data_IF_658935003345
#
_entry.id   IF_658935003345
#
_cell.length_a   1.000
_cell.length_b   1.000
_cell.length_c   1.000
_cell.angle_alpha   90.00
_cell.angle_beta   90.00
_cell.angle_gamma   90.00
#
_symmetry.space_group_name_H-M   'P 1'
#
loop_
_entity.id
_entity.type
_entity.pdbx_description
1 polymer ?
#
# COMPACT_ATOMS: atom_id res chain seq x y z
N UNK A 1 -2.37 13.07 30.01
CA UNK A 1 -1.00 11.48 31.57
C UNK A 1 -0.03 11.73 30.37
N UNK A 2 1.34 11.53 30.53
CA UNK A 2 2.24 11.07 29.53
C UNK A 2 2.96 9.69 30.46
N UNK A 3 3.65 9.01 29.80
CA UNK A 3 4.52 8.26 30.41
C UNK A 3 5.69 8.32 29.36
N UNK A 4 6.80 7.79 30.71
CA UNK A 4 8.34 7.80 30.22
C UNK A 4 8.51 6.31 30.00
N UNK A 5 9.12 5.81 28.80
CA UNK A 5 9.10 3.90 28.45
C UNK A 5 10.80 4.27 27.96
N UNK A 6 11.71 3.35 28.96
CA UNK A 6 13.31 3.53 28.57
C UNK A 6 13.17 2.09 28.02
N UNK A 7 13.76 1.81 26.89
CA UNK A 7 13.89 0.37 26.26
C UNK A 7 15.38 0.22 25.31
N UNK A 8 16.26 -0.55 25.71
CA UNK A 8 17.18 -0.69 24.97
C UNK A 8 17.12 -1.58 23.43
N UNK A 9 17.81 -0.90 22.31
CA UNK A 9 17.52 -1.47 21.19
C UNK A 9 19.30 -1.97 20.71
N UNK A 10 19.44 -3.37 20.47
CA UNK A 10 20.83 -3.84 20.36
C UNK A 10 21.52 -3.71 19.17
N UNK A 11 20.41 -3.49 18.03
CA UNK A 11 20.96 -3.24 16.81
C UNK A 11 20.24 -2.23 16.26
N UNK A 12 21.66 -1.46 15.39
CA UNK A 12 21.09 -0.46 14.38
C UNK A 12 19.86 -0.84 13.07
N UNK A 13 19.10 0.09 13.35
CA UNK A 13 18.25 -0.05 12.42
C UNK A 13 16.88 0.65 12.79
N UNK A 14 15.78 0.60 12.09
CA UNK A 14 14.94 1.49 11.88
C UNK A 14 13.74 1.01 12.46
N UNK A 15 13.48 1.15 13.55
CA UNK A 15 12.04 0.35 13.90
C UNK A 15 11.08 1.48 14.18
N UNK A 16 9.68 0.17 13.87
CA UNK A 16 8.37 1.03 13.44
C UNK A 16 7.41 1.02 15.22
N UNK A 17 6.83 2.31 15.58
CA UNK A 17 6.66 2.11 16.50
C UNK A 17 5.17 2.72 16.00
N UNK A 18 4.19 1.90 16.50
CA UNK A 18 2.73 1.91 16.10
C UNK A 18 1.82 1.73 17.68
N UNK A 19 0.74 2.79 17.41
CA UNK A 19 -0.09 2.21 18.14
C UNK A 19 -1.46 0.96 18.23
N UNK A 20 -1.18 -0.12 18.49
CA UNK A 20 -1.88 -1.12 18.02
C UNK A 20 -3.56 -1.04 18.59
N UNK A 21 -4.35 0.40 18.87
CA UNK A 21 -5.40 0.22 17.93
C UNK A 21 -5.72 0.87 16.60
N UNK A 22 -6.44 0.08 16.45
CA UNK A 22 -6.32 0.00 14.43
C UNK A 22 -6.61 1.50 14.45
N UNK A 23 -7.88 1.91 14.72
CA UNK A 23 -8.17 3.49 14.49
C UNK A 23 -7.25 4.94 14.66
N UNK A 24 -6.15 4.42 15.49
CA UNK A 24 -5.50 5.47 16.05
C UNK A 24 -4.39 5.48 14.92
N UNK A 25 -3.64 4.10 14.67
CA UNK A 25 -2.67 3.34 13.77
C UNK A 25 -3.08 4.67 12.24
N UNK A 26 -4.48 4.19 11.84
CA UNK A 26 -5.11 4.52 10.32
C UNK A 26 -5.00 6.17 10.21
N UNK A 27 -5.34 6.98 11.73
CA UNK A 27 -4.95 8.53 11.87
C UNK A 27 -3.64 9.02 11.71
N UNK A 28 -2.51 8.42 11.28
CA UNK A 28 -1.06 8.46 11.67
C UNK A 28 -0.42 8.75 12.84
N UNK A 29 -1.45 7.70 13.97
CA UNK A 29 -0.47 7.46 15.40
C UNK A 29 0.88 6.25 14.63
N UNK A 30 1.90 6.37 13.92
CA UNK A 30 2.91 5.59 13.41
C UNK A 30 4.44 6.90 13.99
N UNK A 31 5.28 6.12 13.84
CA UNK A 31 6.58 6.61 14.85
C UNK A 31 7.66 5.59 13.90
N UNK A 32 8.16 6.52 13.29
CA UNK A 32 10.06 5.38 13.49
C UNK A 32 10.55 6.06 14.26
N UNK A 33 11.70 5.13 15.01
CA UNK A 33 12.83 4.52 16.21
C UNK A 33 13.73 4.68 15.15
N UNK A 34 14.91 5.55 14.79
CA UNK A 34 16.34 5.39 14.10
C UNK A 34 16.74 4.64 15.37
N UNK A 35 17.78 4.01 15.36
CA UNK A 35 18.75 3.69 16.36
C UNK A 35 20.47 3.53 15.37
N UNK A 36 21.21 3.62 16.32
CA UNK A 36 22.89 3.76 16.30
C UNK A 36 23.38 4.34 15.05
N UNK A 37 22.32 5.35 14.71
CA UNK A 37 23.28 6.74 13.91
C UNK A 37 23.42 7.73 14.59
N UNK A 38 24.14 8.66 14.06
CA UNK A 38 25.25 10.00 14.61
C UNK A 38 23.64 10.47 15.45
N UNK A 39 23.45 11.20 16.39
CA UNK A 39 22.06 12.32 16.47
C UNK A 39 22.12 13.07 15.36
N UNK A 40 21.31 13.36 15.02
CA UNK A 40 20.76 14.49 14.24
C UNK A 40 21.28 14.58 12.83
N UNK A 41 22.03 13.21 12.01
CA UNK A 41 22.00 12.74 10.71
C UNK A 41 20.50 12.53 9.41
N UNK A 42 19.81 13.28 8.87
CA UNK A 42 18.79 12.88 8.15
C UNK A 42 19.15 11.60 7.41
N UNK A 43 20.01 11.37 7.12
CA UNK A 43 19.95 10.74 5.70
C UNK A 43 20.49 9.35 6.00
N UNK A 44 20.22 8.52 7.54
CA UNK A 44 19.68 7.55 7.80
C UNK A 44 18.40 6.77 7.61
N UNK A 45 17.63 7.33 7.02
CA UNK A 45 16.85 6.68 6.27
C UNK A 45 16.74 6.44 4.98
N UNK A 46 17.69 5.42 5.10
CA UNK A 46 17.61 4.61 4.08
C UNK A 46 17.06 3.16 3.46
N UNK A 47 15.91 3.95 3.82
CA UNK A 47 14.86 3.69 3.32
C UNK A 47 15.28 3.76 1.67
N UNK A 48 15.53 2.36 0.92
CA UNK A 48 15.70 3.32 -0.30
C UNK A 48 14.49 4.11 -0.49
N UNK A 49 14.34 5.26 -1.25
CA UNK A 49 13.29 6.50 -0.92
C UNK A 49 12.72 5.91 -2.09
N UNK A 50 11.47 5.00 -1.57
CA UNK A 50 10.48 4.89 -2.24
C UNK A 50 9.71 6.07 -2.16
N UNK A 51 9.86 6.38 -3.36
CA UNK A 51 9.24 7.79 -4.20
C UNK A 51 8.39 8.05 -3.65
N UNK A 52 8.03 9.03 -2.39
CA UNK A 52 6.94 9.33 -1.85
C UNK A 52 5.96 10.25 -2.81
N UNK A 53 4.58 9.91 -2.99
CA UNK A 53 3.89 10.61 -3.90
C UNK A 53 3.92 12.28 -3.06
N UNK A 54 4.11 13.24 -4.29
CA UNK A 54 3.42 14.84 -3.60
C UNK A 54 2.10 15.18 -3.59
N UNK A 55 1.63 14.48 -4.58
CA UNK A 55 0.04 14.47 -4.73
C UNK A 55 -0.66 13.89 -3.68
N UNK A 56 -1.82 14.77 -3.22
CA UNK A 56 -2.48 14.16 -1.62
C UNK A 56 -3.08 13.24 -1.97
N UNK A 57 -3.78 13.20 -3.12
CA UNK A 57 -4.50 11.81 -3.49
C UNK A 57 -3.75 10.44 -3.77
N UNK A 58 -2.96 10.68 -4.10
CA UNK A 58 -1.77 9.31 -4.13
C UNK A 58 -0.99 8.86 -3.04
N UNK A 59 -0.89 10.03 -2.01
CA UNK A 59 -0.29 9.64 -0.85
C UNK A 59 -1.42 9.35 0.15
N UNK A 60 -2.19 9.36 0.45
CA UNK A 60 -3.56 8.67 0.73
C UNK A 60 -4.27 7.49 -0.14
N UNK A 61 -3.98 7.61 -1.03
CA UNK A 61 -3.97 5.92 -1.96
C UNK A 61 -2.95 5.33 -1.47
N UNK A 62 -1.49 5.46 -1.52
CA UNK A 62 -0.65 4.89 -0.76
C UNK A 62 -0.77 4.12 0.45
N UNK A 63 -1.17 5.11 1.85
CA UNK A 63 -1.73 4.54 2.95
C UNK A 63 -2.87 3.50 3.17
N UNK A 64 -4.09 3.89 1.83
CA UNK A 64 -5.01 3.11 1.79
C UNK A 64 -4.51 1.83 1.47
N UNK A 65 -3.93 1.88 1.03
CA UNK A 65 -3.03 0.33 -0.19
C UNK A 65 -2.23 -0.16 1.10
N UNK A 66 -1.36 0.57 2.02
CA UNK A 66 -0.44 -0.40 2.68
C UNK A 66 -1.68 -0.87 4.12
N UNK A 67 -2.24 -0.29 4.20
CA UNK A 67 -3.43 -0.98 5.33
C UNK A 67 -4.26 -1.94 4.99
N UNK A 68 -4.86 -1.81 3.48
CA UNK A 68 -5.91 -3.08 2.91
C UNK A 68 -5.46 -3.86 2.06
N UNK A 69 -4.55 -3.30 1.24
CA UNK A 69 -3.96 -4.08 0.68
C UNK A 69 -2.45 -5.45 -0.10
N UNK A 70 -1.79 -4.31 0.75
CA UNK A 70 -0.39 -4.71 1.51
C UNK A 70 -0.22 -6.48 1.67
N UNK A 71 -1.28 -6.84 2.32
CA UNK A 71 -1.36 -8.32 2.71
C UNK A 71 -1.22 -9.25 1.43
N UNK A 72 -1.91 -9.13 0.51
CA UNK A 72 -2.22 -10.16 -0.52
C UNK A 72 -1.78 -9.19 -1.74
N UNK A 73 -0.94 -8.15 -1.98
CA UNK A 73 -0.15 -7.82 -3.32
C UNK A 73 0.66 -6.75 -3.07
N UNK A 74 1.58 -6.35 -3.67
CA UNK A 74 2.59 -5.82 -3.72
C UNK A 74 2.96 -4.67 -5.23
N UNK A 75 3.58 -3.76 -4.79
CA UNK A 75 3.71 -2.80 -5.82
C UNK A 75 5.45 -2.92 -5.91
N UNK A 76 5.82 -3.70 -6.87
CA UNK A 76 6.87 -3.91 -7.82
C UNK A 76 7.57 -4.53 -7.05
N UNK A 77 7.33 -5.49 -5.79
CA UNK A 77 7.39 -6.55 -4.94
C UNK A 77 7.41 -8.20 -5.35
N UNK A 78 6.60 -8.05 -6.51
CA UNK A 78 6.81 -9.44 -6.97
C UNK A 78 5.14 -9.69 -6.56
N UNK A 79 4.68 -10.81 -7.22
CA UNK A 79 3.60 -11.57 -6.87
C UNK A 79 3.20 -12.08 -5.07
N UNK A 80 2.25 -12.21 -4.80
CA UNK A 80 2.00 -12.76 -3.55
C UNK A 80 0.88 -13.86 -3.57
N UNK A 81 0.55 -13.26 -2.62
CA UNK A 81 -1.31 -14.30 -2.86
C UNK A 81 -2.55 -13.59 -3.91
N UNK A 82 -1.73 -12.61 -4.66
CA UNK A 82 -2.67 -11.81 -5.60
C UNK A 82 -0.95 -11.50 -6.15
N UNK A 83 -1.71 -10.62 -7.62
CA UNK A 83 -0.17 -10.20 -8.67
C UNK A 83 0.16 -8.76 -7.92
N UNK A 84 1.61 -8.49 -8.29
CA UNK A 84 2.05 -7.40 -8.18
C UNK A 84 0.94 -6.61 -8.67
N UNK A 85 1.12 -5.37 -8.41
CA UNK A 85 0.19 -4.05 -9.19
C UNK A 85 1.24 -3.16 -9.49
N UNK A 86 2.04 -3.58 -9.86
CA UNK A 86 2.82 -2.32 -10.54
C UNK A 86 2.75 -2.73 -12.14
N UNK A 87 2.83 -1.44 -13.07
CA UNK A 87 1.74 -1.42 -14.55
C UNK A 87 0.83 -1.63 -14.66
N UNK A 88 -0.31 -1.55 -13.71
CA UNK A 88 -1.61 -1.95 -13.42
C UNK A 88 -2.36 -1.01 -14.24
N UNK A 89 -2.05 -0.08 -13.89
CA UNK A 89 -2.83 1.17 -15.07
C UNK A 89 -2.32 1.22 -16.39
N UNK A 90 -1.30 0.61 -17.07
CA UNK A 90 -1.11 0.46 -18.27
C UNK A 90 -2.10 -0.81 -19.28
N UNK A 91 -1.74 -1.79 -17.87
CA UNK A 91 -2.57 -3.11 -18.19
C UNK A 91 -4.31 -3.00 -18.47
N UNK A 92 -4.99 -2.33 -17.98
CA UNK A 92 -6.22 -1.82 -17.60
C UNK A 92 -6.48 -0.44 -17.85
N UNK A 93 -7.79 -0.18 -18.10
CA UNK A 93 -8.03 1.37 -18.14
C UNK A 93 -8.89 2.21 -16.90
N UNK A 94 -8.94 3.11 -16.45
CA UNK A 94 -9.27 3.44 -15.58
C UNK A 94 -10.97 3.26 -14.92
N UNK A 95 -12.17 2.85 -15.97
CA UNK A 95 -13.03 2.20 -15.93
C UNK A 95 -12.74 0.94 -15.49
N UNK A 96 -12.25 0.41 -16.25
CA UNK A 96 -12.27 -1.64 -15.95
C UNK A 96 -11.62 -1.37 -14.26
N UNK A 97 -10.55 -0.66 -14.02
CA UNK A 97 -10.37 -0.59 -12.44
C UNK A 97 -11.24 -0.16 -11.28
N UNK A 98 -12.04 0.90 -11.54
CA UNK A 98 -12.92 1.38 -10.79
C UNK A 98 -13.77 0.47 -10.60
N UNK A 99 -14.55 -0.11 -11.51
CA UNK A 99 -15.30 -1.69 -11.07
C UNK A 99 -14.77 -2.33 -10.33
N UNK A 100 -13.43 -2.91 -10.89
CA UNK A 100 -12.79 -4.08 -10.34
C UNK A 100 -12.96 -3.97 -8.84
N UNK A 101 -12.13 -2.30 -8.48
CA UNK A 101 -11.99 -2.04 -7.08
C UNK A 101 -13.62 -2.15 -6.14
N UNK A 102 -14.70 -1.59 -6.92
CA UNK A 102 -15.42 -1.58 -6.31
C UNK A 102 -16.62 -2.63 -5.83
N UNK A 103 -16.51 -3.62 -6.92
CA UNK A 103 -17.35 -4.89 -6.80
C UNK A 103 -16.85 -5.90 -7.56
N UNK A 104 -15.34 -6.57 -7.40
CA UNK A 104 -14.36 -7.47 -8.11
C UNK A 104 -15.46 -8.43 -7.84
N UNK A 105 -16.27 -9.05 -6.28
CA UNK A 105 -17.17 -10.37 -7.04
C UNK A 105 -18.42 -10.36 -7.77
N UNK A 106 -18.91 -9.54 -8.24
CA UNK A 106 -19.78 -9.02 -10.00
C UNK A 106 -18.87 -9.38 -10.69
N UNK A 107 -17.90 -8.59 -10.92
CA UNK A 107 -16.91 -8.80 -12.51
C UNK A 107 -16.07 -10.05 -12.37
N UNK A 108 -16.04 -11.09 -11.39
CA UNK A 108 -15.34 -12.37 -11.67
C UNK A 108 -16.75 -13.06 -12.42
N UNK A 109 -18.11 -12.76 -12.28
CA UNK A 109 -19.57 -13.59 -12.93
C UNK A 109 -19.57 -13.04 -14.27
N UNK A 110 -19.25 -11.66 -14.45
CA UNK A 110 -19.95 -11.20 -15.72
C UNK A 110 -18.56 -10.62 -17.15
N UNK A 111 -17.28 -10.14 -16.32
CA UNK A 111 -15.93 -9.74 -17.15
C UNK A 111 -15.06 -10.81 -17.33
N UNK A 112 -14.63 -11.52 -18.51
CA UNK A 112 -14.06 -12.43 -18.61
C UNK A 112 -12.63 -12.35 -18.46
N UNK A 113 -12.01 -11.21 -18.13
CA UNK A 113 -10.72 -10.85 -17.68
C UNK A 113 -10.53 -11.34 -16.37
N UNK A 114 -11.49 -10.98 -15.46
CA UNK A 114 -11.76 -10.65 -14.47
C UNK A 114 -11.97 -12.27 -13.88
N UNK A 115 -12.61 -13.34 -14.68
CA UNK A 115 -12.78 -14.64 -14.42
C UNK A 115 -11.64 -15.46 -14.74
N UNK A 116 -10.56 -15.07 -15.43
CA UNK A 116 -9.22 -15.47 -16.18
C UNK A 116 -8.48 -14.91 -14.80
N UNK A 117 -8.28 -13.90 -14.28
CA UNK A 117 -7.82 -13.87 -12.96
C UNK A 117 -7.98 -14.51 -12.08
N UNK A 118 -9.53 -15.14 -11.60
CA UNK A 118 -9.68 -15.50 -10.42
C UNK A 118 -9.16 -17.26 -11.09
N UNK A 119 -9.42 -17.96 -12.01
CA UNK A 119 -8.88 -18.91 -12.38
C UNK A 119 -7.44 -19.32 -11.86
N UNK A 120 -6.44 -18.19 -12.56
CA UNK A 120 -4.96 -18.10 -12.73
C UNK A 120 -4.43 -17.87 -10.51
N UNK A 121 -5.45 -16.79 -9.88
CA UNK A 121 -5.12 -16.91 -8.96
C UNK A 121 -5.30 -18.01 -7.68
N UNK A 122 -6.78 -18.31 -8.04
CA UNK A 122 -7.51 -19.61 -7.13
C UNK A 122 -8.15 -18.89 -5.74
N UNK A 123 -7.87 -17.89 -5.35
CA UNK A 123 -8.45 -16.79 -4.84
C UNK A 123 -9.38 -15.41 -5.10
N UNK A 124 -9.99 -15.44 -4.58
CA UNK A 124 -11.16 -14.31 -5.03
C UNK A 124 -10.76 -13.29 -4.22
N UNK A 125 -10.28 -11.95 -5.04
CA UNK A 125 -9.91 -11.12 -4.23
C UNK A 125 -11.78 -10.57 -3.52
N UNK A 126 -11.46 -9.98 -2.01
CA UNK A 126 -12.74 -9.90 -1.30
C UNK A 126 -12.86 -8.45 -2.08
N UNK A 127 -14.34 -8.23 -1.46
CA UNK A 127 -14.98 -6.63 -1.73
C UNK A 127 -14.49 -5.64 -0.67
N UNK A 128 -13.33 -4.95 -0.53
CA UNK A 128 -13.07 -4.07 0.34
C UNK A 128 -13.84 -2.79 0.87
N UNK A 129 -15.30 -2.63 0.57
CA UNK A 129 -15.76 -1.88 0.94
C UNK A 129 -15.52 0.01 0.17
N UNK A 130 -14.96 -0.38 -0.91
CA UNK A 130 -14.63 1.07 -0.71
C UNK A 130 -15.11 2.32 -1.54
N UNK A 131 -15.65 3.76 -1.11
CA UNK A 131 -15.93 4.41 -1.50
C UNK A 131 -15.45 4.61 -3.13
N UNK A 132 -16.32 6.26 -3.77
CA UNK A 132 -15.70 6.72 -4.95
C UNK A 132 -14.40 7.58 -4.90
N UNK A 133 -14.76 7.69 -3.31
CA UNK A 133 -13.56 8.54 -3.29
C UNK A 133 -12.39 8.15 -3.10
N UNK A 134 -12.45 6.97 -2.28
CA UNK A 134 -10.84 6.71 -1.70
C UNK A 134 -10.76 5.47 -3.20
N UNK A 135 -11.67 4.80 -4.03
CA UNK A 135 -11.24 4.39 -5.31
C UNK A 135 -10.15 5.54 -5.91
N UNK A 136 -10.53 6.49 -6.39
CA UNK A 136 -10.05 7.48 -6.41
C UNK A 136 -8.53 7.97 -6.34
N UNK A 137 -8.10 7.74 -5.12
CA UNK A 137 -7.20 7.52 -4.41
C UNK A 137 -6.02 6.62 -4.49
N UNK A 138 -6.88 5.28 -4.67
CA UNK A 138 -5.99 4.30 -5.33
C UNK A 138 -5.71 4.61 -6.55
N UNK A 139 -6.15 4.21 -7.69
CA UNK A 139 -6.26 5.09 -9.19
C UNK A 139 -5.02 6.02 -8.97
N UNK A 140 -5.00 7.18 -8.24
CA UNK A 140 -3.92 8.10 -8.43
C UNK A 140 -2.25 7.11 -7.98
N UNK A 141 -2.24 6.71 -6.42
CA UNK A 141 -1.51 6.33 -6.07
C UNK A 141 -0.86 5.16 -7.08
N UNK A 142 -1.84 4.07 -7.77
CA UNK A 142 -1.25 3.32 -8.99
C UNK A 142 -0.87 4.23 -10.35
N UNK A 143 -1.61 5.11 -10.53
CA UNK A 143 -0.47 5.62 -11.51
C UNK A 143 0.52 6.58 -11.20
N UNK A 144 0.34 7.26 -10.20
CA UNK A 144 2.19 7.23 -9.15
C UNK A 144 3.06 6.12 -9.52
N UNK A 145 3.18 5.19 -8.79
CA UNK A 145 3.73 3.95 -8.76
C UNK A 145 4.36 3.21 -10.03
N UNK A 146 3.23 3.45 -11.37
CA UNK A 146 3.65 3.10 -12.60
C UNK A 146 4.38 3.87 -13.42
N UNK A 147 4.96 5.26 -12.58
CA UNK A 147 5.83 5.80 -13.24
C UNK A 147 7.35 6.35 -12.47
N UNK A 148 7.16 5.82 -11.26
CA UNK A 148 8.11 6.11 -10.35
C UNK A 148 8.72 5.01 -9.72
N UNK A 149 8.02 4.17 -9.58
CA UNK A 149 8.58 2.53 -9.01
C UNK A 149 9.06 1.83 -10.38
N UNK A 150 9.75 1.61 -10.00
CA UNK A 150 10.68 0.17 -10.69
C UNK A 150 10.83 -1.44 -10.84
N UNK A 151 10.40 -1.75 -11.77
CA UNK A 151 10.48 -3.71 -11.25
C UNK A 151 11.68 -3.63 -11.47
N UNK A 152 12.06 -4.89 -10.29
CA UNK A 152 13.16 -5.17 -9.99
C UNK A 152 13.70 -5.98 -11.48
#
# INVERSE_FOLDING_TARGET
>A
SGAIVEFMIPEAGSYVMVDHHFANAAQGAVGIIAAGGPAGDPEHHNIPATATPSDAQAVAGKLAFESKCLACHSIGGGDKLGPDLIGTTKRNDEAWLTRWLKSPEQMVLTDAKAKAMLEKWKIPMPNQGLSDAEIKQYLAYFKWADQNVKKP
#
